data_IF_001221372828
#
_entry.id   IF_001221372828
#
_cell.length_a   1.000
_cell.length_b   1.000
_cell.length_c   1.000
_cell.angle_alpha   90.00
_cell.angle_beta   90.00
_cell.angle_gamma   90.00
#
_symmetry.space_group_name_H-M   'P 1'
#
loop_
_entity.id
_entity.type
_entity.pdbx_description
1 polymer ?
#
# COMPACT_ATOMS: atom_id res chain seq x y z
N UNK A 1 -2.29 16.75 -54.80
CA UNK A 1 -3.35 15.82 -54.53
C UNK A 1 -3.31 15.80 -52.92
N UNK A 2 -4.15 16.65 -52.39
CA UNK A 2 -4.51 16.74 -51.25
C UNK A 2 -4.35 15.30 -50.04
N UNK A 3 -3.69 15.74 -48.99
CA UNK A 3 -3.24 14.34 -47.99
C UNK A 3 -4.47 14.55 -46.63
N UNK A 4 -5.85 14.61 -46.90
CA UNK A 4 -6.36 14.85 -45.99
C UNK A 4 -6.27 14.21 -44.78
N UNK A 5 -6.83 15.01 -43.55
CA UNK A 5 -6.16 14.74 -42.54
C UNK A 5 -6.44 13.16 -42.25
N UNK A 6 -5.94 12.51 -41.20
CA UNK A 6 -6.01 10.94 -41.15
C UNK A 6 -6.95 11.32 -39.97
N UNK A 7 -8.65 10.74 -39.84
CA UNK A 7 -9.45 10.71 -38.92
C UNK A 7 -9.24 9.37 -37.89
N UNK A 8 -8.90 10.01 -37.12
CA UNK A 8 -8.44 8.90 -35.50
C UNK A 8 -9.62 8.42 -35.19
N UNK A 9 -9.26 7.00 -35.53
CA UNK A 9 -10.87 6.65 -35.45
C UNK A 9 -10.68 6.20 -33.49
N UNK A 10 -11.83 6.56 -33.09
CA UNK A 10 -11.81 6.08 -31.79
C UNK A 10 -12.22 4.98 -31.43
N UNK A 11 -11.40 3.84 -30.37
CA UNK A 11 -11.35 2.89 -29.90
C UNK A 11 -12.46 2.60 -29.28
N UNK A 12 -13.08 1.44 -30.49
CA UNK A 12 -14.65 1.34 -30.34
C UNK A 12 -14.30 -0.26 -29.38
N UNK A 13 -15.30 -0.06 -28.01
CA UNK A 13 -14.88 -1.25 -27.28
C UNK A 13 -15.68 -2.31 -27.79
N UNK A 14 -16.61 -2.82 -28.90
CA UNK A 14 -17.52 -3.72 -29.64
C UNK A 14 -16.93 -4.44 -30.87
N UNK A 15 -16.26 -5.47 -30.19
CA UNK A 15 -15.64 -6.02 -31.30
C UNK A 15 -15.43 -8.15 -30.93
N UNK A 16 -15.85 -8.83 -31.97
CA UNK A 16 -15.64 -10.34 -31.78
C UNK A 16 -13.73 -10.31 -31.64
N UNK A 17 -13.06 -10.03 -30.87
CA UNK A 17 -11.64 -9.81 -31.41
C UNK A 17 -11.14 -9.64 -29.61
N UNK A 18 -9.92 -10.38 -29.50
CA UNK A 18 -8.93 -10.05 -27.90
C UNK A 18 -9.24 -8.63 -27.41
N UNK A 19 -9.27 -8.58 -26.48
CA UNK A 19 -10.06 -7.19 -25.93
C UNK A 19 -8.42 -5.67 -26.36
N UNK A 20 -9.13 -4.50 -26.56
CA UNK A 20 -8.55 -3.57 -27.12
C UNK A 20 -6.99 -3.61 -26.55
N UNK A 21 -7.25 -3.93 -24.83
CA UNK A 21 -5.89 -3.71 -23.43
C UNK A 21 -4.55 -4.92 -24.32
N UNK A 22 -5.43 -5.71 -25.29
CA UNK A 22 -4.38 -6.77 -25.70
C UNK A 22 -3.27 -6.53 -26.77
N UNK A 23 -4.24 -6.14 -27.72
CA UNK A 23 -3.64 -5.52 -29.17
C UNK A 23 -2.98 -4.13 -29.62
N UNK A 24 -3.52 -3.33 -28.74
CA UNK A 24 -2.98 -1.93 -28.70
C UNK A 24 -2.93 -1.54 -27.64
N UNK A 25 -2.05 -1.99 -26.48
CA UNK A 25 -1.66 -1.43 -25.01
C UNK A 25 -0.54 -0.73 -25.41
N UNK A 26 -0.03 -0.61 -26.29
CA UNK A 26 1.01 0.34 -26.44
C UNK A 26 0.80 1.55 -26.60
N UNK A 27 -0.56 1.28 -27.42
CA UNK A 27 -0.99 3.16 -27.89
C UNK A 27 -1.90 3.59 -26.83
N UNK A 28 -2.70 2.66 -25.63
CA UNK A 28 -3.54 3.32 -25.04
C UNK A 28 -2.61 3.44 -23.68
N UNK A 29 -1.41 2.68 -23.60
CA UNK A 29 -0.36 4.09 -22.63
C UNK A 29 0.01 5.11 -23.19
N UNK A 30 -0.26 5.89 -24.29
CA UNK A 30 0.35 7.13 -24.91
C UNK A 30 -1.05 7.70 -24.54
N UNK A 31 -2.24 7.62 -24.57
CA UNK A 31 -3.52 8.26 -23.81
C UNK A 31 -3.08 9.15 -22.83
N UNK A 32 -3.66 10.23 -23.31
CA UNK A 32 -2.85 10.78 -21.64
C UNK A 32 -3.83 10.90 -20.71
N UNK A 33 -3.60 10.59 -19.31
CA UNK A 33 -4.68 10.65 -18.26
C UNK A 33 -5.35 12.16 -18.23
N UNK A 34 -6.22 12.79 -19.04
CA UNK A 34 -6.68 13.68 -18.32
C UNK A 34 -6.58 14.22 -17.47
N UNK A 35 -6.83 13.67 -16.09
CA UNK A 35 -7.12 14.16 -15.21
C UNK A 35 -5.65 14.48 -13.98
N UNK A 36 -4.19 14.04 -14.92
CA UNK A 36 -3.25 14.18 -13.92
C UNK A 36 -2.48 15.44 -14.21
N UNK A 37 -3.27 16.50 -14.94
CA UNK A 37 -2.98 18.08 -15.42
C UNK A 37 -4.10 18.91 -14.28
N UNK A 38 -4.91 18.53 -13.60
CA UNK A 38 -5.48 19.27 -12.41
C UNK A 38 -4.85 20.03 -11.67
N UNK A 39 -3.00 19.31 -11.31
CA UNK A 39 -2.48 19.66 -10.18
C UNK A 39 -1.49 20.44 -10.52
N UNK A 40 -1.27 21.69 -9.30
CA UNK A 40 -0.24 22.59 -9.94
C UNK A 40 1.04 21.57 -8.65
N UNK A 41 1.92 20.52 -9.24
CA UNK A 41 2.69 19.78 -8.43
C UNK A 41 3.42 20.17 -7.50
N UNK A 42 4.54 21.60 -7.96
CA UNK A 42 5.25 22.25 -7.48
C UNK A 42 4.52 23.13 -6.37
N UNK A 43 3.77 23.38 -6.16
CA UNK A 43 2.88 24.03 -5.20
C UNK A 43 2.32 22.88 -4.49
N UNK A 44 1.81 22.16 -4.67
CA UNK A 44 1.22 20.82 -3.59
C UNK A 44 2.33 20.38 -2.99
N UNK A 45 3.16 19.80 -3.80
CA UNK A 45 4.73 18.89 -3.50
C UNK A 45 5.90 19.67 -3.53
N UNK A 46 6.05 20.43 -3.02
CA UNK A 46 7.32 21.46 -2.88
C UNK A 46 8.42 20.41 -2.74
N UNK A 47 9.55 20.22 -3.36
CA UNK A 47 10.54 19.86 -3.66
C UNK A 47 11.21 20.02 -2.50
N UNK A 48 11.84 21.13 -1.94
CA UNK A 48 12.76 21.74 -1.03
C UNK A 48 12.00 21.41 0.52
N UNK A 49 10.41 21.23 0.96
CA UNK A 49 10.00 21.03 1.95
C UNK A 49 9.60 20.06 2.27
N UNK A 50 10.78 19.49 3.81
CA UNK A 50 10.56 18.18 4.52
C UNK A 50 9.40 18.35 5.58
N UNK A 51 8.62 17.31 6.31
CA UNK A 51 8.02 16.81 6.99
C UNK A 51 9.27 16.58 8.44
N UNK A 52 9.06 16.29 9.40
CA UNK A 52 9.85 15.78 10.40
C UNK A 52 10.51 14.85 10.12
N UNK A 53 9.62 13.50 9.37
CA UNK A 53 10.11 12.21 8.72
C UNK A 53 11.36 12.72 7.57
N UNK A 54 11.48 13.80 7.28
CA UNK A 54 12.41 13.93 6.04
C UNK A 54 11.38 13.71 4.70
N UNK A 55 9.84 13.55 4.78
CA UNK A 55 9.42 13.48 3.62
C UNK A 55 8.37 14.43 3.10
N UNK A 56 8.41 14.58 1.63
CA UNK A 56 8.36 15.61 0.98
C UNK A 56 6.60 16.12 1.39
N UNK A 57 7.03 17.17 1.68
CA UNK A 57 5.16 17.81 2.32
C UNK A 57 4.31 17.58 1.42
N UNK A 58 2.70 16.94 1.63
CA UNK A 58 1.98 17.11 0.87
C UNK A 58 0.69 17.99 1.48
N UNK A 59 0.68 19.09 0.75
CA UNK A 59 -0.09 20.80 0.98
C UNK A 59 -1.05 20.65 0.39
N UNK A 60 -1.71 19.78 -0.40
CA UNK A 60 -2.97 19.60 -0.62
C UNK A 60 -4.14 19.58 0.24
N UNK A 61 -5.27 20.17 -0.32
CA UNK A 61 -6.28 20.18 0.63
C UNK A 61 -7.23 19.22 1.11
N UNK A 62 -7.14 18.42 0.37
CA UNK A 62 -7.58 17.02 0.64
C UNK A 62 -6.69 16.21 0.23
N UNK A 63 -6.77 14.67 0.84
CA UNK A 63 -5.76 13.78 0.33
C UNK A 63 -6.97 12.38 0.08
N UNK A 64 -5.94 10.84 -0.13
CA UNK A 64 -6.78 9.55 -0.67
C UNK A 64 -7.21 9.56 0.77
N UNK A 65 -6.49 9.62 2.19
CA UNK A 65 -7.25 9.16 3.15
C UNK A 65 -8.68 10.07 3.38
N UNK A 66 -8.58 11.22 3.40
CA UNK A 66 -10.15 11.70 2.97
C UNK A 66 -11.13 10.88 2.06
N UNK A 67 -10.95 10.42 0.80
CA UNK A 67 -11.75 10.33 0.18
C UNK A 67 -12.80 8.64 0.05
N UNK A 68 -14.02 8.82 -0.36
CA UNK A 68 -15.07 8.02 0.01
C UNK A 68 -15.34 7.27 -1.32
N UNK A 69 -16.16 6.28 -1.27
CA UNK A 69 -16.18 5.81 -2.81
C UNK A 69 -17.31 6.55 -3.43
N UNK A 70 -16.98 6.40 -4.40
CA UNK A 70 -17.56 7.50 -5.93
C UNK A 70 -16.30 8.70 -5.91
N UNK A 71 -15.79 8.92 -4.93
CA UNK A 71 -14.64 10.34 -5.10
C UNK A 71 -13.28 9.60 -5.39
N UNK A 72 -12.91 8.56 -5.38
CA UNK A 72 -11.52 7.80 -5.62
C UNK A 72 -11.49 7.81 -7.06
N UNK A 73 -10.39 8.46 -7.78
CA UNK A 73 -10.01 8.20 -8.94
C UNK A 73 -9.60 6.86 -9.19
N UNK A 74 -9.75 6.42 -10.82
CA UNK A 74 -9.22 4.85 -11.43
C UNK A 74 -7.94 5.08 -11.23
N UNK A 75 -6.69 5.96 -11.03
CA UNK A 75 -5.43 6.38 -11.17
C UNK A 75 -4.80 5.81 -9.87
N UNK A 76 -5.16 6.30 -8.81
CA UNK A 76 -5.35 6.34 -7.57
C UNK A 76 -5.78 5.08 -7.26
N UNK A 77 -6.83 4.49 -7.56
CA UNK A 77 -7.21 2.80 -7.28
C UNK A 77 -6.26 2.11 -7.32
N UNK A 78 -5.77 2.00 -9.28
CA UNK A 78 -4.62 0.96 -9.55
C UNK A 78 -3.63 1.20 -8.55
N UNK A 79 -2.71 2.56 -8.31
CA UNK A 79 -1.59 3.03 -8.01
C UNK A 79 -1.53 2.43 -6.21
N UNK A 80 -2.57 2.98 -5.08
CA UNK A 80 -2.64 2.10 -4.37
C UNK A 80 -2.91 0.81 -4.50
N UNK A 81 -3.30 -0.01 -4.88
CA UNK A 81 -3.24 -1.95 -5.21
C UNK A 81 -2.06 -2.03 -5.98
N UNK A 82 -1.24 -1.24 -6.76
CA UNK A 82 0.10 -1.85 -7.31
C UNK A 82 1.18 -1.69 -5.80
N UNK A 83 0.88 -0.58 -5.21
CA UNK A 83 2.01 -0.21 -4.23
C UNK A 83 1.90 -1.30 -3.06
N UNK A 84 0.27 -1.57 -2.60
CA UNK A 84 0.43 -1.91 -1.39
C UNK A 84 0.14 -3.35 -1.57
N UNK A 85 -0.29 -4.06 -2.66
CA UNK A 85 -0.95 -5.29 -2.46
C UNK A 85 -0.03 -5.81 -3.70
N UNK A 86 -0.18 -5.57 -4.97
CA UNK A 86 0.89 -6.54 -6.28
C UNK A 86 2.16 -6.28 -6.23
N UNK A 87 2.56 -5.23 -5.46
CA UNK A 87 4.41 -4.98 -5.67
C UNK A 87 4.54 -6.24 -4.39
N UNK A 88 4.13 -6.21 -3.19
CA UNK A 88 4.34 -7.22 -2.25
C UNK A 88 4.51 -8.34 -2.88
N UNK A 89 3.22 -9.07 -3.32
CA UNK A 89 2.83 -9.94 -4.26
C UNK A 89 3.86 -10.57 -5.01
N UNK A 90 4.41 -10.11 -5.83
CA UNK A 90 5.29 -10.24 -7.02
C UNK A 90 6.53 -10.32 -6.31
N UNK A 91 7.01 -9.40 -5.19
CA UNK A 91 8.43 -9.51 -4.33
C UNK A 91 7.87 -10.68 -3.40
N UNK A 92 7.13 -11.38 -3.30
CA UNK A 92 7.01 -12.55 -1.99
C UNK A 92 7.08 -14.24 -3.08
N UNK A 93 6.39 -13.36 -4.63
CA UNK A 93 6.25 -14.52 -5.26
C UNK A 93 7.95 -14.51 -5.95
N UNK A 94 8.65 -14.37 -6.29
CA UNK A 94 9.99 -14.14 -6.89
C UNK A 94 11.17 -14.88 -5.91
N UNK A 95 10.62 -13.81 -4.64
CA UNK A 95 11.73 -14.07 -3.64
C UNK A 95 11.64 -15.33 -3.07
N UNK A 96 10.14 -15.84 -2.68
CA UNK A 96 10.08 -17.29 -1.98
C UNK A 96 10.72 -18.79 -2.73
N UNK A 97 10.79 -18.40 -3.68
CA UNK A 97 11.59 -19.69 -4.52
C UNK A 97 13.04 -19.69 -4.36
N UNK A 98 13.86 -18.39 -4.09
CA UNK A 98 15.07 -18.29 -3.88
C UNK A 98 15.29 -18.67 -2.50
N UNK A 99 14.20 -18.23 -1.88
CA UNK A 99 14.26 -18.35 -0.12
C UNK A 99 14.55 -19.83 0.02
N UNK A 100 13.59 -20.72 -0.71
CA UNK A 100 13.48 -22.08 -0.62
C UNK A 100 15.25 -22.89 -0.77
N UNK A 101 15.64 -21.94 -1.49
CA UNK A 101 16.83 -23.22 -2.21
C UNK A 101 17.99 -23.60 -0.92
N UNK A 102 17.97 -22.97 -0.09
CA UNK A 102 18.51 -23.82 1.89
C UNK A 102 17.94 -23.14 2.27
N UNK A 103 17.64 -24.66 3.62
CA UNK A 103 17.02 -24.79 4.75
C UNK A 103 18.10 -23.74 5.97
N UNK A 104 17.71 -22.78 6.16
CA UNK A 104 18.53 -22.24 7.13
C UNK A 104 17.68 -21.92 9.07
N UNK A 105 15.89 -22.48 8.56
CA UNK A 105 14.97 -22.04 9.53
C UNK A 105 14.76 -20.86 10.57
N UNK A 106 15.77 -19.72 9.61
CA UNK A 106 15.68 -18.55 10.19
C UNK A 106 15.20 -17.49 9.15
N UNK A 107 14.75 -17.83 8.38
CA UNK A 107 13.91 -16.97 7.14
C UNK A 107 12.89 -16.23 7.27
N UNK A 108 12.22 -14.83 7.27
CA UNK A 108 11.43 -14.27 7.35
C UNK A 108 10.66 -13.39 6.40
N UNK A 109 9.87 -12.98 5.83
CA UNK A 109 9.36 -12.45 5.31
C UNK A 109 8.15 -11.70 6.19
N UNK A 110 8.47 -10.29 6.43
CA UNK A 110 7.59 -9.28 7.30
C UNK A 110 6.63 -8.51 6.08
N UNK A 111 5.15 -8.46 6.26
CA UNK A 111 4.63 -7.45 5.43
C UNK A 111 4.14 -6.77 6.35
N UNK A 112 4.45 -5.15 5.97
CA UNK A 112 3.90 -4.11 7.08
C UNK A 112 2.54 -3.69 6.12
N UNK A 113 1.63 -3.99 7.54
CA UNK A 113 0.73 -4.03 6.84
C UNK A 113 -0.51 -3.00 7.96
N UNK A 114 -1.61 -2.76 8.18
CA UNK A 114 -2.08 -1.64 9.35
C UNK A 114 -3.71 -2.46 9.63
N UNK A 115 -4.30 -2.05 10.48
CA UNK A 115 -5.43 -2.09 11.42
C UNK A 115 -6.94 -1.66 9.79
N UNK A 116 -6.13 -1.38 9.35
CA UNK A 116 -7.39 -0.45 7.92
C UNK A 116 -7.44 -1.87 7.02
N UNK A 117 -6.69 -3.41 7.07
CA UNK A 117 -6.80 -4.03 6.53
C UNK A 117 -7.56 -5.27 7.34
N UNK A 118 -8.57 -4.99 8.47
CA UNK A 118 -8.76 -5.92 9.36
C UNK A 118 -10.63 -5.49 8.50
N UNK A 119 -10.78 -6.76 8.39
CA UNK A 119 -12.76 -6.80 8.03
C UNK A 119 -13.62 -6.30 9.20
N UNK A 120 -13.39 -6.96 10.48
CA UNK A 120 -14.43 -6.76 11.35
C UNK A 120 -13.74 -5.98 13.12
N UNK A 121 -14.17 -4.49 12.67
CA UNK A 121 -13.61 -3.77 13.90
C UNK A 121 -14.73 -2.92 14.27
N UNK A 122 -14.77 -2.56 15.57
CA UNK A 122 -15.66 -1.88 16.22
C UNK A 122 -15.77 -0.62 15.81
N UNK A 123 -15.37 -0.23 15.06
CA UNK A 123 -14.95 1.27 14.47
C UNK A 123 -15.09 1.10 13.12
N UNK A 124 -15.81 1.68 12.10
CA UNK A 124 -14.70 1.32 10.71
C UNK A 124 -15.39 2.76 9.98
N UNK A 125 -14.86 3.49 9.32
CA UNK A 125 -15.08 4.93 8.72
C UNK A 125 -15.11 4.60 7.21
N UNK A 126 -16.24 5.37 6.66
CA UNK A 126 -16.12 5.08 5.09
C UNK A 126 -15.19 5.50 4.09
N UNK A 127 -14.47 6.23 4.81
CA UNK A 127 -13.12 7.04 3.81
C UNK A 127 -11.94 5.86 3.73
N UNK A 128 -10.98 6.22 2.60
CA UNK A 128 -10.25 5.40 2.15
C UNK A 128 -10.40 3.81 1.92
N UNK A 129 -11.70 3.47 1.27
CA UNK A 129 -11.79 2.67 1.18
C UNK A 129 -10.60 1.74 0.13
N UNK A 130 -9.86 1.94 -0.75
CA UNK A 130 -9.05 1.53 -1.66
C UNK A 130 -8.10 1.04 -1.10
N UNK A 131 -7.65 2.18 -0.05
CA UNK A 131 -6.10 1.65 0.99
C UNK A 131 -6.90 0.23 1.87
N UNK A 132 -8.21 0.63 2.36
CA UNK A 132 -8.62 -0.86 3.45
C UNK A 132 -8.31 -2.03 2.07
N UNK A 133 -9.05 -2.36 1.28
CA UNK A 133 -9.10 -3.25 0.44
C UNK A 133 -7.27 -3.93 -0.03
N UNK A 134 -6.62 -3.19 0.13
CA UNK A 134 -5.38 -2.88 -0.16
C UNK A 134 -4.36 -3.92 0.74
N UNK A 135 -4.87 -3.18 1.99
CA UNK A 135 -3.91 -3.79 3.49
C UNK A 135 -5.08 -5.00 3.36
N UNK A 136 -6.08 -5.10 3.48
CA UNK A 136 -6.56 -6.50 3.51
C UNK A 136 -6.64 -7.59 2.38
N UNK A 137 -5.88 -7.20 1.24
CA UNK A 137 -5.70 -8.46 0.63
C UNK A 137 -4.01 -9.05 1.14
N UNK A 138 -3.08 -7.67 1.50
CA UNK A 138 -1.66 -7.96 2.14
C UNK A 138 -2.05 -8.78 3.11
N UNK A 139 -2.96 -8.75 4.03
CA UNK A 139 -2.91 -9.28 5.63
C UNK A 139 -3.58 -11.15 4.58
N UNK A 140 -4.40 -11.23 3.71
CA UNK A 140 -4.86 -12.23 2.58
C UNK A 140 -3.24 -13.15 2.14
N UNK A 141 -2.96 -12.29 1.50
CA UNK A 141 -1.53 -13.12 1.21
C UNK A 141 -0.62 -13.32 2.36
N UNK A 142 -0.71 -13.10 3.73
CA UNK A 142 0.24 -13.77 4.95
C UNK A 142 -0.40 -14.69 5.09
N UNK A 143 -1.64 -14.95 5.37
CA UNK A 143 -2.53 -15.73 5.95
C UNK A 143 -2.67 -16.93 5.25
N UNK A 144 -2.83 -16.79 4.03
CA UNK A 144 -2.74 -17.82 2.67
C UNK A 144 -1.32 -18.25 2.90
N UNK A 145 -0.32 -17.56 2.45
CA UNK A 145 1.23 -18.66 2.22
C UNK A 145 2.14 -19.15 3.29
N UNK A 146 1.79 -18.05 4.57
CA UNK A 146 2.79 -18.46 5.80
C UNK A 146 2.70 -20.03 5.84
N UNK A 147 1.74 -20.80 5.98
CA UNK A 147 1.37 -21.91 6.68
C UNK A 147 2.67 -22.98 5.13
N UNK A 148 2.58 -22.89 4.36
CA UNK A 148 3.34 -23.44 2.88
C UNK A 148 4.80 -23.38 3.41
N UNK A 149 5.05 -22.21 3.02
CA UNK A 149 6.73 -21.21 3.48
C UNK A 149 7.31 -21.56 5.05
N UNK A 150 6.40 -22.08 5.95
CA UNK A 150 6.70 -22.65 7.28
C UNK A 150 7.97 -24.05 7.06
N UNK A 151 7.40 -24.63 5.96
CA UNK A 151 7.21 -26.25 5.79
C UNK A 151 9.20 -26.14 5.57
N UNK A 152 9.85 -24.69 4.69
CA UNK A 152 10.77 -24.43 4.14
C UNK A 152 12.19 -23.51 5.03
N UNK A 153 11.39 -23.25 6.35
CA UNK A 153 12.22 -22.67 7.22
C UNK A 153 11.54 -21.23 6.99
N UNK A 154 10.67 -20.37 6.27
CA UNK A 154 10.57 -19.02 6.01
C UNK A 154 9.07 -18.74 7.06
N UNK A 155 9.26 -18.13 7.89
CA UNK A 155 8.41 -17.42 8.40
C UNK A 155 7.69 -16.16 8.11
N UNK A 156 6.33 -16.07 7.13
CA UNK A 156 5.65 -15.36 7.18
C UNK A 156 4.62 -14.25 8.18
N UNK A 157 4.76 -13.10 8.17
CA UNK A 157 3.64 -12.46 9.36
C UNK A 157 3.21 -10.84 8.94
N UNK A 158 2.42 -10.47 8.73
CA UNK A 158 2.11 -8.73 8.86
C UNK A 158 2.55 -8.28 10.37
N UNK A 159 2.66 -7.22 9.83
CA UNK A 159 2.38 -6.34 10.97
C UNK A 159 2.44 -4.89 10.97
N UNK A 160 1.31 -4.21 11.94
CA UNK A 160 0.33 -3.28 12.07
C UNK A 160 1.72 -2.15 12.78
N UNK A 161 2.26 -1.05 12.43
CA UNK A 161 3.12 -0.36 12.69
C UNK A 161 2.68 0.41 14.14
N UNK A 162 1.77 0.65 14.41
CA UNK A 162 0.71 1.39 15.11
C UNK A 162 0.28 2.81 14.44
N UNK A 163 -0.07 4.06 15.05
CA UNK A 163 -0.30 5.11 14.23
C UNK A 163 1.28 6.06 14.87
N UNK A 164 1.62 5.84 13.77
CA UNK A 164 3.30 6.53 13.43
C UNK A 164 3.21 8.02 12.75
N UNK A 165 2.07 8.03 11.97
CA UNK A 165 1.87 9.49 11.22
C UNK A 165 0.42 9.83 10.88
N UNK A 166 0.05 11.39 11.19
CA UNK A 166 -1.50 11.74 11.23
C UNK A 166 -1.47 12.43 9.86
N UNK A 167 -2.39 11.13 9.21
CA UNK A 167 -2.34 10.94 7.57
C UNK A 167 -3.37 12.07 6.98
N UNK A 168 -4.17 12.79 7.85
CA UNK A 168 -4.56 13.66 7.64
C UNK A 168 -4.27 15.02 6.72
N UNK A 169 -4.64 15.68 6.13
CA UNK A 169 -3.99 16.80 5.19
C UNK A 169 -3.56 18.02 6.06
N UNK A 170 -2.33 18.07 6.01
CA UNK A 170 -0.94 19.50 6.88
C UNK A 170 -1.95 20.18 7.35
N UNK A 171 -2.92 20.91 6.84
CA UNK A 171 -4.23 21.61 7.79
C UNK A 171 -4.74 21.34 8.52
N UNK A 172 -5.20 19.88 8.43
CA UNK A 172 -5.98 19.27 9.47
C UNK A 172 -5.08 19.10 10.77
N UNK A 173 -3.97 18.35 10.19
CA UNK A 173 -3.12 18.03 11.22
C UNK A 173 -2.63 19.01 12.19
N UNK A 174 -2.04 20.09 11.70
CA UNK A 174 -1.99 21.46 11.86
C UNK A 174 -3.32 21.99 12.89
N UNK A 175 -4.19 21.71 12.66
CA UNK A 175 -5.36 22.56 13.69
C UNK A 175 -5.83 21.38 14.87
N UNK A 176 -5.50 19.99 14.63
CA UNK A 176 -5.48 18.93 15.84
C UNK A 176 -4.72 19.15 16.66
N UNK A 177 -3.09 19.54 16.20
CA UNK A 177 -1.83 19.95 17.36
C UNK A 177 -2.88 21.28 17.99
N UNK A 178 -2.95 22.17 17.26
CA UNK A 178 -3.26 23.99 17.91
C UNK A 178 -4.51 23.88 19.06
N UNK A 179 -5.27 22.94 18.53
CA UNK A 179 -6.43 22.61 19.90
C UNK A 179 -6.81 22.10 20.62
N UNK A 180 -5.66 20.73 20.69
CA UNK A 180 -5.95 19.47 21.62
C UNK A 180 -4.46 18.80 21.69
N UNK A 181 -3.56 19.67 21.53
CA UNK A 181 -1.90 18.87 21.67
C UNK A 181 -1.74 17.28 20.86
N UNK A 182 -2.58 17.37 19.86
CA UNK A 182 -2.71 15.83 19.51
C UNK A 182 -1.45 16.14 18.16
N UNK A 183 -0.94 14.42 18.43
CA UNK A 183 0.12 14.06 17.66
C UNK A 183 0.10 12.86 18.14
N UNK A 184 0.04 11.85 16.89
CA UNK A 184 0.56 10.27 17.21
C UNK A 184 1.49 9.70 17.72
N UNK A 185 0.74 8.84 18.52
CA UNK A 185 1.38 8.09 20.30
C UNK A 185 2.38 7.51 20.04
N UNK A 186 3.02 7.51 18.35
CA UNK A 186 4.21 6.65 18.58
C UNK A 186 5.05 7.17 17.54
N UNK A 187 6.55 7.08 16.72
CA UNK A 187 7.08 7.39 16.00
C UNK A 187 7.84 6.41 14.94
N UNK A 188 8.38 6.88 14.25
CA UNK A 188 9.33 6.01 13.04
C UNK A 188 10.19 4.89 13.49
N UNK A 189 10.88 5.48 14.51
CA UNK A 189 11.80 4.33 15.17
C UNK A 189 10.51 3.53 15.85
N UNK A 190 9.79 2.94 16.54
CA UNK A 190 9.03 2.56 16.89
C UNK A 190 8.33 1.59 16.09
N UNK A 191 8.07 2.24 15.29
CA UNK A 191 6.99 1.89 13.77
C UNK A 191 8.55 0.76 13.32
N UNK A 192 9.94 0.84 13.50
CA UNK A 192 10.52 -0.01 12.60
C UNK A 192 10.63 -1.04 13.42
N UNK A 193 10.95 -0.61 15.42
CA UNK A 193 10.82 -1.79 15.86
C UNK A 193 9.93 -3.15 15.56
N UNK A 194 8.65 -2.96 15.84
CA UNK A 194 7.70 -3.82 15.36
C UNK A 194 7.55 -4.63 14.34
N UNK A 195 7.99 -3.74 13.02
CA UNK A 195 8.62 -4.48 11.74
C UNK A 195 9.40 -5.48 12.51
N UNK A 196 10.43 -4.88 13.04
CA UNK A 196 11.87 -6.09 13.00
C UNK A 196 11.94 -7.05 13.98
N UNK A 197 10.68 -6.54 15.02
CA UNK A 197 10.77 -7.82 15.97
C UNK A 197 10.06 -9.57 15.58
N UNK A 198 9.37 -9.88 14.76
CA UNK A 198 9.49 -10.96 14.08
C UNK A 198 10.40 -11.86 14.38
N UNK A 199 11.65 -11.29 13.29
CA UNK A 199 12.84 -11.93 13.15
C UNK A 199 13.46 -11.80 14.23
N UNK A 200 14.04 -10.40 14.89
CA UNK A 200 14.48 -10.52 16.30
C UNK A 200 14.40 -11.24 17.18
N UNK A 201 12.75 -11.45 17.62
CA UNK A 201 12.49 -12.33 18.60
C UNK A 201 12.79 -13.87 18.17
N UNK A 202 12.40 -14.66 16.74
CA UNK A 202 12.71 -15.65 16.07
C UNK A 202 14.17 -15.83 16.61
N UNK A 203 15.24 -14.63 16.11
CA UNK A 203 16.87 -15.12 16.32
C UNK A 203 17.15 -15.62 17.71
N UNK A 204 16.56 -14.57 18.73
CA UNK A 204 16.85 -14.70 20.33
C UNK A 204 16.21 -15.87 21.08
N UNK A 205 15.15 -16.17 20.38
CA UNK A 205 14.50 -17.17 21.44
C UNK A 205 14.80 -18.76 20.44
N UNK A 206 14.79 -18.79 18.88
CA UNK A 206 14.44 -19.88 18.41
C UNK A 206 12.96 -20.44 18.50
N UNK A 207 12.37 -19.17 18.15
CA UNK A 207 10.49 -18.94 18.53
C UNK A 207 10.08 -18.06 17.55
N UNK A 208 9.75 -19.28 16.45
CA UNK A 208 8.84 -17.69 15.12
C UNK A 208 7.69 -18.05 14.85
N UNK A 209 6.74 -16.62 15.16
CA UNK A 209 5.96 -16.11 14.57
C UNK A 209 5.73 -16.78 13.33
N UNK A 210 4.33 -17.54 13.02
CA UNK A 210 3.77 -17.61 11.46
C UNK A 210 2.54 -17.59 11.10
N UNK A 211 2.33 -16.91 10.23
CA UNK A 211 1.14 -16.41 9.87
C UNK A 211 0.05 -15.79 10.97
N UNK A 212 1.08 -15.26 11.38
CA UNK A 212 -0.11 -14.16 12.24
C UNK A 212 0.33 -12.82 12.03
N UNK A 213 -0.88 -11.97 12.40
CA UNK A 213 -0.46 -10.80 12.24
C UNK A 213 -0.50 -10.02 13.67
N UNK A 214 0.33 -9.42 14.09
CA UNK A 214 0.89 -8.69 14.53
C UNK A 214 0.86 -7.47 15.15
N UNK A 215 0.30 -6.78 15.97
CA UNK A 215 0.19 -5.36 16.66
C UNK A 215 0.31 -5.13 17.89
N UNK A 216 1.61 -4.48 18.33
CA UNK A 216 2.01 -4.06 19.97
C UNK A 216 2.94 -5.28 19.93
N UNK A 217 3.59 -5.87 19.31
CA UNK A 217 4.71 -7.16 19.47
C UNK A 217 4.02 -8.47 20.00
N UNK A 218 2.46 -8.65 19.64
CA UNK A 218 1.44 -10.09 20.03
C UNK A 218 1.08 -10.16 19.03
N UNK A 219 0.20 -11.41 18.94
CA UNK A 219 -0.61 -11.74 18.13
C UNK A 219 -2.16 -11.42 17.82
N UNK A 220 -2.50 -10.24 17.23
CA UNK A 220 -3.79 -10.71 17.01
C UNK A 220 -4.62 -11.15 16.11
N UNK A 221 -6.32 -10.27 15.66
CA UNK A 221 -6.93 -10.93 15.05
C UNK A 221 -6.74 -10.36 13.51
N UNK A 222 -7.62 -11.66 12.51
CA UNK A 222 -7.31 -10.64 11.05
C UNK A 222 -8.58 -9.88 11.25
#
# INVERSE_FOLDING_TARGET
>A
QDLGPLYFNPVSWDGNAPGIGLRMSAQLSQIPYSYDHSLDVPKVFPAEKLDADLQQVDLRTTNSWRLRLGEIQTSEMLEIQLVNSVAPFVLCNRLAELMKTDYTGEKHIVNVSAMEGKFLRFKKGSRHPHTNMAKASLNMLTHTAASDLAKYGIYMNAVDTGWVTDEDPAVLARQKQERHDFQPPLDIVDGAARVCDPFFHGILTGKHWCGKFLKDYFPIDW
#
